data_IF_221542422549
#
_entry.id   IF_221542422549
#
_cell.length_a   1.000
_cell.length_b   1.000
_cell.length_c   1.000
_cell.angle_alpha   90.00
_cell.angle_beta   90.00
_cell.angle_gamma   90.00
#
_symmetry.space_group_name_H-M   'P 1'
#
loop_
_entity.id
_entity.type
_entity.pdbx_description
1 polymer ?
#
# COMPACT_ATOMS: atom_id res chain seq x y z
N UNK A 1 -22.82 69.03 -32.09
CA UNK A 1 -22.98 67.66 -32.14
C UNK A 1 -21.43 67.50 -31.11
N UNK A 2 -21.53 67.09 -29.82
CA UNK A 2 -20.77 66.61 -28.89
C UNK A 2 -20.72 64.86 -28.64
N UNK A 3 -19.43 64.13 -28.89
CA UNK A 3 -19.34 62.63 -28.48
C UNK A 3 -19.81 62.63 -27.03
N UNK A 4 -20.41 61.76 -26.69
CA UNK A 4 -20.48 61.29 -25.21
C UNK A 4 -19.34 60.49 -24.81
N UNK A 5 -18.92 60.01 -23.56
CA UNK A 5 -17.62 59.90 -23.01
C UNK A 5 -18.20 57.75 -22.82
N UNK A 6 -17.24 57.43 -23.93
CA UNK A 6 -17.30 55.66 -23.51
C UNK A 6 -17.31 55.13 -22.43
N UNK A 7 -17.84 55.17 -21.35
CA UNK A 7 -17.82 54.49 -20.37
C UNK A 7 -17.29 52.41 -20.61
N UNK A 8 -15.47 52.84 -20.04
CA UNK A 8 -15.11 51.46 -20.43
C UNK A 8 -15.70 50.40 -19.18
N UNK A 9 -16.06 49.47 -19.55
CA UNK A 9 -16.74 48.27 -18.13
C UNK A 9 -15.34 47.97 -17.92
N UNK A 10 -15.47 47.95 -16.16
CA UNK A 10 -14.15 47.81 -15.47
C UNK A 10 -14.06 45.92 -15.84
N UNK A 11 -12.48 45.60 -16.66
CA UNK A 11 -12.05 44.38 -16.69
C UNK A 11 -12.47 43.47 -15.50
N UNK A 12 -13.08 42.40 -15.49
CA UNK A 12 -13.69 41.41 -15.10
C UNK A 12 -11.94 41.34 -14.24
N UNK A 13 -11.54 41.10 -13.38
CA UNK A 13 -10.42 40.86 -12.60
C UNK A 13 -11.18 39.26 -12.12
N UNK A 14 -9.77 38.30 -12.39
CA UNK A 14 -10.15 36.71 -12.26
C UNK A 14 -9.75 37.21 -10.93
N UNK A 15 -11.32 36.60 -9.82
CA UNK A 15 -10.86 36.84 -8.62
C UNK A 15 -10.28 35.23 -7.90
N UNK A 16 -8.87 35.07 -7.47
CA UNK A 16 -8.57 33.71 -6.74
C UNK A 16 -9.91 33.28 -6.56
N UNK A 17 -10.07 32.27 -7.34
CA UNK A 17 -11.09 31.38 -7.23
C UNK A 17 -10.83 30.78 -5.43
N UNK A 18 -11.32 31.20 -4.55
CA UNK A 18 -11.49 30.79 -3.34
C UNK A 18 -11.01 29.57 -3.07
N UNK A 19 -10.01 28.76 -2.77
CA UNK A 19 -9.53 27.51 -2.41
C UNK A 19 -10.95 26.62 -2.49
N UNK A 20 -11.27 25.75 -3.53
CA UNK A 20 -12.77 24.58 -3.23
C UNK A 20 -11.71 23.88 -2.02
N UNK A 21 -12.47 24.05 -0.75
CA UNK A 21 -12.48 23.21 0.32
C UNK A 21 -13.73 22.52 -0.42
N UNK A 22 -13.06 21.32 -0.99
CA UNK A 22 -13.47 19.88 -1.19
C UNK A 22 -12.92 19.38 0.51
N UNK A 23 -14.51 19.41 0.90
CA UNK A 23 -14.47 18.06 1.57
C UNK A 23 -13.46 16.97 1.51
N UNK A 24 -12.42 17.38 1.83
CA UNK A 24 -11.48 15.83 1.83
C UNK A 24 -11.81 15.19 2.54
N UNK A 25 -12.71 13.96 1.96
CA UNK A 25 -12.89 12.87 2.78
C UNK A 25 -11.55 12.47 3.53
N UNK A 26 -11.51 12.92 4.56
CA UNK A 26 -9.90 12.65 5.51
C UNK A 26 -10.58 11.61 6.21
N UNK A 27 -9.93 10.21 6.49
CA UNK A 27 -10.01 9.54 7.26
C UNK A 27 -9.58 9.54 8.99
N UNK A 28 -9.19 10.89 9.09
CA UNK A 28 -8.65 11.47 10.30
C UNK A 28 -9.19 11.40 11.63
N UNK A 29 -10.71 10.80 11.77
CA UNK A 29 -11.34 10.14 12.48
C UNK A 29 -10.59 8.73 12.86
N UNK A 30 -9.66 8.03 11.91
CA UNK A 30 -8.57 6.98 12.45
C UNK A 30 -7.34 6.83 13.29
N UNK A 31 -7.53 8.63 13.06
CA UNK A 31 -5.82 9.02 13.76
C UNK A 31 -5.77 8.77 15.17
N UNK A 32 -6.92 8.37 16.46
CA UNK A 32 -6.37 8.16 17.36
C UNK A 32 -6.71 6.84 17.60
N UNK A 33 -7.23 6.61 16.76
CA UNK A 33 -7.24 4.52 16.83
C UNK A 33 -6.24 3.90 16.88
N UNK A 34 -5.45 4.69 15.55
CA UNK A 34 -4.03 3.70 15.09
C UNK A 34 -3.23 4.03 16.20
N UNK A 35 -2.89 5.53 16.74
CA UNK A 35 -2.07 5.64 17.91
C UNK A 35 -2.40 4.94 18.98
N UNK A 36 -3.74 4.43 19.45
CA UNK A 36 -4.72 3.45 20.47
C UNK A 36 -3.60 2.00 20.23
N UNK A 37 -3.83 1.56 19.39
CA UNK A 37 -2.81 0.19 18.74
C UNK A 37 -1.77 0.33 18.96
N UNK A 38 -0.87 1.35 18.30
CA UNK A 38 0.58 1.79 18.73
C UNK A 38 1.02 1.71 20.06
N UNK A 39 0.56 2.70 21.04
CA UNK A 39 0.68 1.98 22.75
C UNK A 39 0.65 1.08 22.60
N UNK A 40 0.10 -0.13 22.49
CA UNK A 40 -0.12 -1.18 22.29
C UNK A 40 0.48 -2.24 21.70
N UNK A 41 1.85 -1.48 21.69
CA UNK A 41 2.75 -2.25 20.14
C UNK A 41 2.02 -2.78 18.90
N UNK A 42 0.66 -2.70 18.87
CA UNK A 42 0.71 -3.11 17.66
C UNK A 42 1.04 -2.16 16.51
N UNK A 43 1.85 -2.78 15.30
CA UNK A 43 1.77 -2.10 14.35
C UNK A 43 1.05 -2.06 13.43
N UNK A 44 1.02 -1.25 12.77
CA UNK A 44 -0.60 -0.59 11.69
C UNK A 44 0.61 0.27 10.39
N UNK A 45 0.42 -0.64 9.44
CA UNK A 45 0.67 -0.69 8.15
C UNK A 45 -0.21 -0.24 7.17
N UNK A 46 0.36 0.71 5.89
CA UNK A 46 -0.59 0.99 5.07
C UNK A 46 -0.51 -0.21 3.68
N UNK A 47 -1.22 -0.80 3.30
CA UNK A 47 -1.48 -1.59 2.37
C UNK A 47 -1.68 -0.88 1.28
N UNK A 48 -0.62 -1.30 0.14
CA UNK A 48 -0.31 -1.03 -1.41
C UNK A 48 -1.02 -2.03 -2.14
N UNK A 49 -1.81 -2.00 -3.05
CA UNK A 49 -2.09 -2.91 -3.85
C UNK A 49 -3.73 -3.52 -3.54
N UNK A 50 -4.24 -4.52 -3.19
CA UNK A 50 -5.32 -5.46 -3.14
C UNK A 50 -5.88 -6.34 -4.28
N UNK A 51 -7.26 -6.75 -4.60
CA UNK A 51 -7.71 -7.43 -5.85
C UNK A 51 -8.43 -6.59 -6.44
N UNK A 52 -8.50 -5.64 -6.38
CA UNK A 52 -9.72 -4.52 -6.38
C UNK A 52 -8.39 -3.05 -7.05
N UNK A 53 -9.21 -3.18 -8.38
CA UNK A 53 -8.82 -1.53 -9.10
C UNK A 53 -7.58 -2.11 -10.23
N UNK A 54 -7.48 -0.96 -10.97
CA UNK A 54 -6.58 -1.45 -11.78
C UNK A 54 -5.42 -0.49 -11.37
N UNK A 55 -4.10 -1.53 -11.39
CA UNK A 55 -2.67 -0.71 -10.60
C UNK A 55 -1.40 -1.45 -10.88
N UNK A 56 -0.63 -0.50 -11.36
CA UNK A 56 0.97 -1.38 -12.15
C UNK A 56 1.76 -0.31 -11.99
N UNK A 57 3.13 -0.77 -11.59
CA UNK A 57 4.54 0.49 -11.72
C UNK A 57 4.86 0.30 -13.16
N UNK A 58 5.20 1.09 -13.63
CA UNK A 58 5.33 1.39 -15.27
C UNK A 58 7.24 1.75 -15.59
N UNK A 59 7.35 1.91 -14.18
CA UNK A 59 9.17 2.38 -14.38
C UNK A 59 9.87 2.25 -13.04
N UNK A 60 11.19 2.71 -12.83
CA UNK A 60 11.89 2.76 -11.47
C UNK A 60 11.21 4.22 -11.06
N UNK A 61 11.31 5.11 -12.03
CA UNK A 61 10.42 6.39 -11.72
C UNK A 61 9.62 6.37 -11.14
N UNK A 62 8.51 5.94 -12.05
CA UNK A 62 6.77 5.49 -11.30
C UNK A 62 7.35 5.12 -9.95
N UNK A 63 7.81 4.38 -9.44
CA UNK A 63 7.95 3.61 -8.32
C UNK A 63 8.86 4.52 -7.22
N UNK A 64 10.03 5.10 -7.08
CA UNK A 64 9.90 6.82 -6.82
C UNK A 64 8.94 7.66 -6.38
N UNK A 65 8.35 8.14 -7.63
CA UNK A 65 7.35 8.84 -7.03
C UNK A 65 6.23 8.24 -6.04
N UNK A 66 6.14 6.40 -6.30
CA UNK A 66 5.08 5.84 -5.37
C UNK A 66 5.69 5.84 -4.14
N UNK A 67 6.81 5.89 -3.81
CA UNK A 67 7.74 5.98 -2.27
C UNK A 67 7.22 6.83 -1.77
N UNK A 68 7.49 8.16 -2.31
CA UNK A 68 7.34 9.54 -2.28
C UNK A 68 5.78 9.94 -1.41
N UNK A 69 4.44 9.32 -1.94
CA UNK A 69 3.27 9.63 -1.10
C UNK A 69 2.86 9.12 -0.07
N UNK A 70 3.26 7.56 0.16
CA UNK A 70 3.28 7.48 1.75
C UNK A 70 4.08 7.90 2.77
N UNK A 71 5.14 8.27 1.98
CA UNK A 71 6.15 8.78 3.02
C UNK A 71 5.41 10.36 3.02
N UNK A 72 5.02 10.78 2.30
CA UNK A 72 4.29 12.13 2.50
C UNK A 72 3.07 12.25 3.37
N UNK A 73 2.15 11.49 3.29
CA UNK A 73 1.27 11.19 3.63
C UNK A 73 0.59 10.47 4.96
N UNK A 74 1.64 9.62 5.14
CA UNK A 74 1.17 8.41 6.21
C UNK A 74 2.27 8.18 6.85
N UNK A 75 3.54 8.39 6.38
CA UNK A 75 5.22 7.57 7.68
C UNK A 75 6.33 8.72 7.91
N UNK A 76 6.54 9.75 7.09
CA UNK A 76 7.25 10.89 7.30
C UNK A 76 7.01 11.79 8.50
N UNK A 77 7.62 12.79 8.57
CA UNK A 77 7.88 13.46 9.74
C UNK A 77 6.77 14.26 10.20
N UNK A 78 6.52 14.13 11.88
CA UNK A 78 5.13 14.66 12.32
C UNK A 78 5.27 15.99 12.10
N UNK A 79 6.21 16.84 11.65
CA UNK A 79 6.10 18.55 11.67
C UNK A 79 5.87 18.81 10.31
N UNK A 80 5.27 18.17 9.32
CA UNK A 80 5.08 18.94 8.06
C UNK A 80 3.06 19.26 7.85
N UNK A 81 2.43 20.29 8.20
CA UNK A 81 1.71 20.48 8.87
C UNK A 81 0.28 20.34 7.70
N UNK A 82 0.22 19.75 6.64
CA UNK A 82 -1.09 19.88 5.81
C UNK A 82 -1.74 18.40 6.49
N UNK A 83 -2.91 18.92 5.39
CA UNK A 83 -3.89 18.04 5.90
C UNK A 83 -4.17 16.32 5.52
N UNK A 84 -3.38 15.41 6.53
CA UNK A 84 -2.89 13.75 6.24
C UNK A 84 -4.04 13.37 5.87
N UNK A 85 -4.10 12.59 5.24
CA UNK A 85 -5.47 11.54 5.12
C UNK A 85 -6.22 10.67 6.54
N UNK A 86 -4.88 10.15 7.52
CA UNK A 86 -5.31 9.84 8.88
C UNK A 86 -5.10 10.81 9.35
N UNK A 87 -4.78 12.23 9.26
CA UNK A 87 -4.36 12.92 10.84
C UNK A 87 -3.27 12.67 10.92
N UNK A 88 -3.19 12.86 12.43
CA UNK A 88 -1.78 13.00 12.59
C UNK A 88 -1.07 12.07 12.76
N UNK A 89 -1.61 10.63 12.82
CA UNK A 89 -1.02 9.48 12.94
C UNK A 89 -0.02 9.14 11.50
N UNK A 90 0.77 8.44 12.27
CA UNK A 90 2.16 8.11 11.59
C UNK A 90 2.51 6.63 11.62
N UNK A 91 2.13 5.95 10.40
CA UNK A 91 2.06 4.98 10.59
C UNK A 91 3.46 4.14 10.58
N UNK A 92 3.57 2.71 10.69
CA UNK A 92 4.83 2.06 11.00
C UNK A 92 5.72 1.24 9.84
N UNK A 93 5.01 1.54 8.89
CA UNK A 93 5.06 0.71 7.80
C UNK A 93 4.61 0.75 6.54
N UNK A 94 5.03 -0.22 5.36
CA UNK A 94 4.24 -0.35 4.14
C UNK A 94 3.86 -2.02 4.10
N UNK A 95 2.49 -2.54 3.87
CA UNK A 95 2.76 -3.74 3.04
C UNK A 95 2.56 -3.48 1.42
N UNK A 96 3.06 -4.51 0.92
CA UNK A 96 2.64 -4.91 -0.67
C UNK A 96 2.06 -6.33 -1.06
N UNK A 97 0.79 -5.93 -0.56
CA UNK A 97 -0.42 -6.70 -1.49
C UNK A 97 -0.35 -6.51 -2.93
N UNK A 98 0.52 -7.09 -3.72
CA UNK A 98 0.39 -6.46 -4.92
C UNK A 98 -0.67 -8.36 -5.87
N UNK A 99 -1.41 -8.13 -6.54
CA UNK A 99 -1.73 -9.24 -6.98
C UNK A 99 -2.29 -8.97 -8.58
N UNK A 100 -1.72 -7.83 -9.46
CA UNK A 100 -1.91 -8.12 -10.55
C UNK A 100 -0.63 -6.67 -11.43
N UNK A 101 -0.59 -7.00 -12.41
CA UNK A 101 0.34 -5.82 -13.40
C UNK A 101 1.76 -6.94 -13.34
N UNK A 102 3.10 -6.13 -13.38
CA UNK A 102 3.67 -6.76 -13.90
C UNK A 102 4.67 -7.02 -12.42
N UNK A 103 5.49 -8.12 -11.97
CA UNK A 103 6.55 -7.84 -11.06
C UNK A 103 7.46 -6.95 -11.24
N UNK A 104 7.65 -6.07 -12.52
CA UNK A 104 8.73 -4.90 -12.64
C UNK A 104 8.74 -4.01 -11.17
N UNK A 105 9.97 -3.55 -11.40
CA UNK A 105 9.84 -2.18 -10.47
C UNK A 105 9.75 -2.18 -8.76
N UNK A 106 8.94 -3.14 -8.19
CA UNK A 106 8.65 -3.55 -6.89
C UNK A 106 10.17 -3.68 -6.12
N UNK A 107 11.51 -4.40 -6.44
CA UNK A 107 12.81 -4.29 -6.08
C UNK A 107 12.97 -2.75 -6.24
N UNK A 108 12.58 -1.60 -6.85
CA UNK A 108 12.96 -0.10 -6.85
C UNK A 108 11.77 0.55 -5.87
N UNK A 109 10.52 0.25 -5.93
CA UNK A 109 9.48 0.79 -4.87
C UNK A 109 10.42 0.53 -3.73
N UNK A 110 10.76 -1.13 -3.04
CA UNK A 110 11.13 -1.14 -1.49
C UNK A 110 12.66 -0.35 -1.53
N UNK A 111 13.59 -0.47 -2.36
CA UNK A 111 14.75 0.56 -1.98
C UNK A 111 14.52 1.71 -1.86
N UNK A 112 13.72 2.52 -2.81
CA UNK A 112 13.26 3.85 -2.27
C UNK A 112 12.61 4.36 -1.19
N UNK A 113 12.12 4.04 -0.68
CA UNK A 113 10.94 3.49 1.01
C UNK A 113 12.17 3.19 1.97
N UNK A 114 12.70 2.26 1.38
CA UNK A 114 14.51 2.54 2.40
C UNK A 114 15.55 3.25 2.54
N UNK A 115 15.48 3.57 1.44
CA UNK A 115 16.52 5.39 1.21
C UNK A 115 16.17 6.71 1.52
N UNK A 116 14.74 6.44 1.82
CA UNK A 116 14.03 7.92 2.67
C UNK A 116 14.12 7.60 4.17
N UNK A 117 13.92 6.37 4.47
CA UNK A 117 13.62 5.80 6.17
C UNK A 117 14.64 3.96 6.08
N UNK A 118 15.26 4.14 6.49
CA UNK A 118 15.37 2.27 7.07
C UNK A 118 14.83 1.86 7.83
N UNK A 119 14.24 2.62 8.97
CA UNK A 119 13.28 2.22 10.09
C UNK A 119 11.88 1.21 9.21
N UNK A 120 11.39 1.97 8.19
CA UNK A 120 9.92 1.91 7.61
C UNK A 120 10.31 0.42 7.80
N UNK A 121 9.15 -0.27 8.30
CA UNK A 121 8.67 -2.17 8.39
C UNK A 121 8.38 -1.91 7.03
N UNK A 122 8.88 -2.85 6.65
CA UNK A 122 8.32 -3.12 5.08
C UNK A 122 7.82 -4.61 4.54
N UNK A 123 6.56 -5.22 4.92
CA UNK A 123 6.29 -6.04 4.36
C UNK A 123 5.29 -6.35 3.29
N UNK A 124 5.36 -8.27 2.66
CA UNK A 124 4.66 -8.16 1.16
C UNK A 124 3.55 -9.48 1.94
N UNK A 125 2.85 -9.37 0.55
CA UNK A 125 1.23 -10.45 0.79
C UNK A 125 1.30 -11.25 -0.51
N UNK A 126 2.52 -12.48 -0.76
CA UNK A 126 2.45 -13.17 -2.19
C UNK A 126 1.12 -14.19 -1.65
N UNK A 127 0.67 -14.53 -3.05
CA UNK A 127 0.21 -15.43 -3.25
C UNK A 127 1.05 -16.94 -2.72
N UNK A 128 0.17 -17.90 -2.56
CA UNK A 128 1.14 -19.23 -2.31
C UNK A 128 1.88 -19.67 -3.99
N UNK A 129 1.21 -19.49 -5.31
CA UNK A 129 2.26 -20.23 -5.19
C UNK A 129 4.01 -19.68 -6.06
N UNK A 130 4.82 -20.49 -6.01
CA UNK A 130 5.94 -20.32 -6.05
C UNK A 130 6.56 -20.72 -7.01
N UNK A 131 7.90 -19.50 -7.59
CA UNK A 131 7.68 -17.93 -7.23
C UNK A 131 6.92 -17.54 -6.89
N UNK A 132 6.62 -16.39 -6.83
CA UNK A 132 5.70 -15.40 -6.85
C UNK A 132 5.34 -14.60 -7.66
N UNK A 133 4.65 -14.70 -8.53
CA UNK A 133 4.39 -14.31 -9.90
C UNK A 133 4.31 -12.89 -10.43
N UNK A 134 3.90 -11.51 -8.77
CA UNK A 134 3.79 -10.37 -8.69
C UNK A 134 5.27 -9.86 -7.98
N UNK A 135 5.31 -10.68 -6.51
CA UNK A 135 6.55 -9.75 -5.92
C UNK A 135 7.94 -10.66 -5.55
N UNK A 136 7.78 -12.11 -6.10
CA UNK A 136 9.18 -12.88 -6.43
C UNK A 136 10.59 -12.05 -6.87
N UNK A 137 10.22 -11.24 -7.70
CA UNK A 137 11.53 -10.59 -7.92
C UNK A 137 11.97 -9.03 -6.75
N UNK A 138 10.89 -8.55 -5.76
CA UNK A 138 11.40 -7.78 -4.87
C UNK A 138 11.69 -8.50 -3.63
N UNK A 139 11.00 -9.78 -3.59
CA UNK A 139 11.62 -10.49 -2.06
C UNK A 139 12.57 -11.48 -2.66
N UNK A 140 13.35 -11.92 -3.67
CA UNK A 140 14.54 -11.85 -4.32
C UNK A 140 15.79 -10.57 -4.11
N UNK A 141 15.33 -9.80 -4.66
CA UNK A 141 16.37 -8.59 -4.54
C UNK A 141 16.38 -7.44 -3.22
N UNK A 142 15.40 -7.81 -2.49
CA UNK A 142 15.59 -6.55 -1.71
C UNK A 142 14.63 -7.20 0.28
N UNK A 143 15.14 -6.72 1.32
CA UNK A 143 15.13 -6.97 2.29
C UNK A 143 13.72 -6.57 2.72
N UNK A 144 12.60 -7.68 2.84
CA UNK A 144 11.46 -7.40 4.00
C UNK A 144 11.05 -7.78 5.16
N UNK A 145 10.84 -6.78 5.74
CA UNK A 145 10.46 -7.31 7.74
C UNK A 145 9.65 -8.89 7.94
N UNK A 146 8.65 -8.68 6.97
CA UNK A 146 7.77 -9.66 7.17
C UNK A 146 7.07 -10.00 5.82
N UNK A 147 6.51 -11.48 5.95
CA UNK A 147 5.62 -11.79 4.47
C UNK A 147 5.22 -12.86 4.69
N UNK A 148 3.65 -12.42 4.32
CA UNK A 148 2.58 -12.70 4.84
C UNK A 148 1.61 -14.09 3.56
N UNK A 149 2.29 -15.28 3.02
CA UNK A 149 1.89 -15.71 1.98
C UNK A 149 0.66 -16.40 2.15
N UNK A 150 -0.72 -15.65 1.52
CA UNK A 150 -1.57 -16.29 1.42
C UNK A 150 -2.14 -17.81 0.94
N UNK A 151 -2.24 -18.44 1.46
CA UNK A 151 -3.35 -19.93 1.36
C UNK A 151 -4.42 -19.93 1.22
N UNK A 152 -4.21 -19.06 0.04
CA UNK A 152 -6.36 -19.21 -0.61
C UNK A 152 -6.15 -18.67 -1.59
N UNK A 153 -7.19 -19.09 -2.64
CA UNK A 153 -7.71 -19.33 -4.20
C UNK A 153 -6.99 -19.84 -4.97
N UNK A 154 -5.93 -20.88 -4.06
CA UNK A 154 -5.05 -21.33 -5.48
C UNK A 154 -4.73 -23.11 -5.02
N UNK A 155 -6.09 -23.58 -5.26
CA UNK A 155 -5.77 -25.30 -4.89
C UNK A 155 -4.73 -25.95 -5.11
N UNK A 156 -3.63 -25.47 -5.92
CA UNK A 156 -2.23 -26.13 -6.06
C UNK A 156 -1.33 -26.24 -4.94
N UNK A 157 -1.61 -25.36 -4.25
CA UNK A 157 -1.05 -24.46 -2.64
C UNK A 157 -1.90 -24.11 -1.25
N UNK A 158 -2.85 -24.44 -1.35
CA UNK A 158 -3.84 -23.95 -0.11
C UNK A 158 -4.32 -25.22 0.61
N UNK A 159 -4.51 -25.05 1.83
CA UNK A 159 -5.72 -26.32 2.15
C UNK A 159 -6.76 -27.12 1.26
N UNK A 160 -6.73 -28.27 0.93
CA UNK A 160 -8.26 -28.98 0.60
C UNK A 160 -8.88 -29.95 1.04
N UNK A 161 -10.44 -29.78 1.38
CA UNK A 161 -10.83 -30.60 2.51
C UNK A 161 -10.95 -31.99 2.62
N UNK A 162 -10.04 -32.60 2.08
CA UNK A 162 -9.46 -33.38 2.08
C UNK A 162 -8.01 -34.28 2.80
N UNK A 163 -7.10 -32.69 2.13
CA UNK A 163 -5.58 -32.95 2.37
C UNK A 163 -4.97 -31.55 2.64
N UNK A 164 -3.92 -31.91 3.69
CA UNK A 164 -2.73 -29.94 3.70
C UNK A 164 -1.47 -30.39 3.18
N UNK A 165 -1.89 -31.72 2.00
CA UNK A 165 -0.11 -31.69 1.55
C UNK A 165 0.38 -30.63 0.81
N UNK A 166 -0.86 -29.52 -0.38
CA UNK A 166 -0.38 -29.10 -1.20
C UNK A 166 0.61 -28.03 -0.49
N UNK A 167 -0.57 -27.30 0.49
CA UNK A 167 -0.13 -26.05 1.71
C UNK A 167 1.05 -26.76 2.67
N UNK A 168 1.26 -27.42 2.99
CA UNK A 168 2.64 -27.85 3.79
C UNK A 168 3.50 -28.05 2.58
N UNK A 169 3.75 -28.69 1.74
CA UNK A 169 4.75 -28.54 0.49
C UNK A 169 4.96 -26.99 0.15
N UNK A 170 4.07 -26.31 -0.34
CA UNK A 170 4.05 -24.94 -0.54
C UNK A 170 4.97 -23.65 0.57
N UNK A 171 4.61 -24.08 1.90
CA UNK A 171 5.02 -23.82 3.09
C UNK A 171 6.43 -23.82 3.09
N UNK A 172 7.08 -25.59 3.14
CA UNK A 172 8.42 -25.52 3.17
C UNK A 172 8.92 -25.16 1.99
N UNK A 173 8.23 -24.63 0.95
CA UNK A 173 9.40 -24.65 -0.41
C UNK A 173 9.45 -22.72 0.39
N UNK A 174 8.30 -22.37 0.67
CA UNK A 174 8.45 -20.79 1.28
C UNK A 174 9.76 -20.86 2.00
N UNK A 175 9.25 -21.04 3.67
CA UNK A 175 10.68 -21.03 4.44
C UNK A 175 11.91 -21.36 4.23
N UNK A 176 11.97 -22.47 3.36
CA UNK A 176 13.73 -22.98 2.94
C UNK A 176 14.01 -22.43 1.66
N UNK A 177 13.16 -21.73 0.81
CA UNK A 177 14.27 -20.95 -0.20
C UNK A 177 14.59 -19.68 0.12
N UNK A 178 15.85 -19.92 -0.65
CA UNK A 178 16.74 -18.74 -0.42
C UNK A 178 16.91 -17.36 -0.89
N UNK A 179 15.80 -17.52 -1.85
CA UNK A 179 15.11 -16.22 -2.71
C UNK A 179 14.08 -15.30 -1.84
N UNK A 180 13.66 -15.99 -0.71
CA UNK A 180 12.80 -15.03 -0.30
C UNK A 180 14.01 -14.50 0.76
N UNK A 181 14.08 -13.14 0.81
CA UNK A 181 14.38 -12.18 1.79
C UNK A 181 13.54 -11.51 2.89
N UNK A 182 13.29 -12.29 3.66
CA UNK A 182 12.39 -11.82 4.63
C UNK A 182 12.90 -11.93 5.82
N UNK A 183 12.98 -11.62 6.85
CA UNK A 183 13.08 -12.01 8.49
C UNK A 183 11.76 -12.86 9.02
N UNK A 184 11.05 -12.32 8.79
CA UNK A 184 10.07 -13.67 9.16
C UNK A 184 9.21 -13.62 8.21
N UNK A 185 8.34 -15.45 8.18
CA UNK A 185 7.25 -15.48 7.32
C UNK A 185 6.29 -15.96 7.98
N UNK A 186 4.94 -15.78 7.52
CA UNK A 186 3.99 -16.17 7.78
C UNK A 186 3.12 -16.68 6.98
N UNK A 187 1.58 -17.36 7.51
CA UNK A 187 0.83 -17.99 6.92
C UNK A 187 -0.54 -17.28 7.33
N UNK A 188 -0.86 -16.77 6.03
CA UNK A 188 -2.07 -15.63 5.83
C UNK A 188 -3.46 -16.92 5.29
N UNK A 189 -4.42 -16.79 6.10
CA UNK A 189 -5.53 -17.83 5.71
C UNK A 189 -6.63 -16.90 5.84
N UNK A 190 -8.04 -16.85 5.01
CA UNK A 190 -9.08 -16.42 5.18
C UNK A 190 -9.94 -17.16 6.55
N UNK A 191 -10.22 -16.14 7.13
CA UNK A 191 -10.93 -15.93 8.60
C UNK A 191 -12.57 -16.39 8.45
N UNK A 192 -12.99 -15.93 7.51
CA UNK A 192 -14.23 -16.68 7.14
C UNK A 192 -14.70 -16.31 5.74
N UNK A 193 -15.50 -17.36 4.83
CA UNK A 193 -16.00 -17.11 3.69
C UNK A 193 -17.38 -16.19 3.93
N UNK A 194 -18.06 -15.81 4.04
CA UNK A 194 -19.08 -14.65 4.13
C UNK A 194 -19.96 -14.60 2.71
N UNK A 195 -20.63 -16.15 2.61
CA UNK A 195 -21.61 -16.82 2.07
C UNK A 195 -22.50 -15.76 2.28
N UNK A 196 -22.73 -14.59 1.63
CA UNK A 196 -24.02 -13.66 1.48
C UNK A 196 -24.62 -14.60 0.45
N UNK A 197 -25.71 -15.45 1.23
CA UNK A 197 -27.11 -15.95 0.54
C UNK A 197 -27.60 -14.62 -0.02
N UNK A 198 -27.41 -14.16 -1.03
CA UNK A 198 -28.57 -13.11 -1.55
C UNK A 198 -29.88 -13.98 -1.51
N UNK A 199 -30.61 -13.65 -0.53
CA UNK A 199 -32.06 -13.89 -1.47
C UNK A 199 -32.89 -13.17 -1.92
#
# INVERSE_FOLDING_TARGET
>A
HTPLPIRRRPNPRLQPRRPLRASLNTCTFLSEEIKYCQRRHVKVLLSIGGEIGNYTLISNKDAAHVAAYPWNNFLGDKHNSTARLLGAAVLDGVDLAISQGSPEHYPALVMYLRSIDETILISGAPFCPFPSKYLGRALESTRFGYVWVQFNKNPECEYNNTSADNLINSWRTWTMSKEVRAAKIFLELMAAVIFRRVC
#
